data_IF_753479605691
#
_entry.id   IF_753479605691
#
_cell.length_a   1.000
_cell.length_b   1.000
_cell.length_c   1.000
_cell.angle_alpha   90.00
_cell.angle_beta   90.00
_cell.angle_gamma   90.00
#
_symmetry.space_group_name_H-M   'P 1'
#
loop_
_entity.id
_entity.type
_entity.pdbx_description
1 polymer ?
#
# COMPACT_ATOMS: atom_id res chain seq x y z
N UNK A 1 -40.74 13.19 -21.07
CA UNK A 1 -40.45 11.48 -20.02
C UNK A 1 -38.86 11.46 -21.05
N UNK A 2 -37.45 11.56 -20.18
CA UNK A 2 -36.39 11.59 -20.36
C UNK A 2 -36.13 9.93 -19.85
N UNK A 3 -35.91 9.04 -20.53
CA UNK A 3 -35.32 7.99 -20.31
C UNK A 3 -34.06 8.11 -19.76
N UNK A 4 -33.43 8.02 -18.75
CA UNK A 4 -32.33 7.78 -17.90
C UNK A 4 -32.16 6.48 -17.84
N UNK A 5 -31.10 6.11 -19.14
CA UNK A 5 -30.27 5.03 -19.39
C UNK A 5 -29.32 4.47 -18.34
N UNK A 6 -29.36 2.90 -17.80
CA UNK A 6 -28.43 2.48 -17.24
C UNK A 6 -26.90 2.93 -17.40
N UNK A 7 -26.24 3.53 -16.77
CA UNK A 7 -24.91 3.66 -16.62
C UNK A 7 -24.35 2.57 -15.52
N UNK A 8 -24.17 1.27 -16.01
CA UNK A 8 -23.41 0.63 -15.02
C UNK A 8 -22.21 0.62 -15.69
N UNK A 9 -21.09 1.72 -14.81
CA UNK A 9 -19.79 1.28 -15.48
C UNK A 9 -18.72 1.51 -13.70
N UNK A 10 -17.53 0.46 -14.01
CA UNK A 10 -16.22 0.19 -13.63
C UNK A 10 -16.44 -0.21 -12.15
N UNK A 11 -16.98 -1.60 -11.57
CA UNK A 11 -16.10 -2.21 -10.31
C UNK A 11 -15.08 -2.72 -10.95
N UNK A 12 -13.90 -2.03 -10.66
CA UNK A 12 -12.49 -1.89 -11.26
C UNK A 12 -12.02 -2.91 -10.10
N UNK A 13 -12.27 -4.54 -11.01
CA UNK A 13 -11.37 -5.62 -10.24
C UNK A 13 -10.02 -5.43 -10.51
N UNK A 14 -8.95 -4.79 -9.48
CA UNK A 14 -7.80 -4.35 -9.91
C UNK A 14 -6.98 -5.62 -9.54
N UNK A 15 -7.52 -7.06 -9.20
CA UNK A 15 -6.48 -7.91 -8.46
C UNK A 15 -5.69 -8.83 -9.15
N UNK A 16 -6.57 -8.79 -10.66
CA UNK A 16 -5.90 -9.58 -12.03
C UNK A 16 -4.24 -9.84 -12.74
N UNK A 17 -3.74 -8.01 -12.64
CA UNK A 17 -2.72 -7.64 -13.65
C UNK A 17 -1.47 -7.04 -13.21
N UNK A 18 -1.45 -6.77 -11.70
CA UNK A 18 -0.27 -6.28 -11.06
C UNK A 18 0.94 -7.29 -11.00
N UNK A 19 1.52 -8.08 -12.09
CA UNK A 19 2.42 -8.61 -12.02
C UNK A 19 3.73 -8.57 -11.70
N UNK A 20 4.03 -7.27 -11.31
CA UNK A 20 5.00 -6.95 -10.34
C UNK A 20 5.29 -6.49 -9.31
N UNK A 21 4.83 -7.30 -8.43
CA UNK A 21 4.95 -7.66 -6.82
C UNK A 21 6.78 -8.45 -6.95
N UNK A 22 7.40 -7.48 -6.87
CA UNK A 22 8.53 -8.18 -6.39
C UNK A 22 8.50 -8.73 -5.10
N UNK A 23 8.50 -9.64 -4.59
CA UNK A 23 8.12 -10.57 -3.56
C UNK A 23 9.32 -10.30 -2.58
N UNK A 24 8.19 -9.13 -1.85
CA UNK A 24 8.99 -8.30 -0.60
C UNK A 24 9.89 -9.34 0.31
N UNK A 25 9.72 -10.57 0.50
CA UNK A 25 9.88 -11.28 1.37
C UNK A 25 11.32 -11.91 0.45
N UNK A 26 11.38 -12.30 -0.93
CA UNK A 26 12.39 -12.42 -1.28
C UNK A 26 13.38 -11.67 -1.65
N UNK A 27 13.12 -9.99 -1.61
CA UNK A 27 14.34 -9.29 -1.62
C UNK A 27 14.61 -8.85 -0.30
N UNK A 28 13.56 -8.85 0.96
CA UNK A 28 14.11 -8.80 2.05
C UNK A 28 15.25 -9.89 2.92
N UNK A 29 15.26 -11.36 1.45
CA UNK A 29 15.84 -11.95 2.64
C UNK A 29 16.68 -12.83 1.16
N UNK A 30 17.31 -12.36 0.24
CA UNK A 30 18.14 -12.71 -0.68
C UNK A 30 17.68 -13.59 -1.50
N UNK A 31 16.53 -13.80 -1.23
CA UNK A 31 15.56 -14.95 -1.66
C UNK A 31 15.79 -16.34 -0.93
N UNK A 32 15.52 -16.47 0.24
CA UNK A 32 16.31 -17.01 1.34
C UNK A 32 14.61 -17.47 2.04
N UNK A 33 13.93 -16.49 1.85
CA UNK A 33 12.61 -16.73 2.21
C UNK A 33 11.73 -15.65 0.87
N UNK A 34 10.62 -16.71 0.11
CA UNK A 34 10.00 -16.22 -0.89
C UNK A 34 8.58 -16.74 -0.32
N UNK A 35 7.61 -16.09 -1.37
CA UNK A 35 5.94 -16.60 -1.29
C UNK A 35 6.24 -18.03 -1.51
N UNK A 36 7.04 -18.94 -1.67
CA UNK A 36 7.36 -20.27 -1.78
C UNK A 36 7.59 -20.92 -0.92
N UNK A 37 8.13 -20.48 0.12
CA UNK A 37 9.34 -21.09 1.20
C UNK A 37 8.68 -21.66 2.27
N UNK A 38 9.16 -22.75 2.76
CA UNK A 38 9.18 -23.78 3.57
C UNK A 38 8.22 -22.88 4.77
N UNK A 39 6.95 -23.13 4.89
CA UNK A 39 6.23 -22.38 6.55
C UNK A 39 5.15 -20.86 5.64
N UNK A 40 5.35 -21.15 4.54
CA UNK A 40 4.68 -19.86 3.46
C UNK A 40 3.58 -20.50 2.91
N UNK A 41 2.16 -20.53 3.48
CA UNK A 41 0.90 -21.15 2.82
C UNK A 41 0.41 -19.98 2.11
N UNK A 42 0.93 -20.49 0.13
CA UNK A 42 0.01 -20.02 -0.63
C UNK A 42 -1.31 -20.20 -0.70
N UNK A 43 -2.36 -19.43 -0.19
CA UNK A 43 -3.37 -19.84 -0.57
C UNK A 43 -4.29 -20.43 -1.46
N UNK A 44 -5.04 -21.67 -1.69
CA UNK A 44 -5.87 -22.08 -3.18
C UNK A 44 -6.68 -20.83 -3.54
N UNK A 45 -6.83 -21.14 -4.62
CA UNK A 45 -7.89 -19.83 -5.29
C UNK A 45 -9.37 -19.61 -4.67
N UNK A 46 -9.41 -20.96 -3.76
CA UNK A 46 -11.18 -20.96 -2.81
C UNK A 46 -10.73 -20.34 -1.59
N UNK A 47 -9.50 -20.25 -1.07
CA UNK A 47 -8.83 -20.09 0.10
C UNK A 47 -8.70 -18.38 0.04
N UNK A 48 -7.98 -17.79 -1.48
CA UNK A 48 -7.98 -16.47 -1.43
C UNK A 48 -9.66 -15.91 -1.71
N UNK A 49 -10.75 -16.33 -2.08
CA UNK A 49 -12.01 -16.24 -1.89
C UNK A 49 -12.64 -15.80 -0.36
N UNK A 50 -11.76 -16.36 0.50
CA UNK A 50 -12.69 -16.84 1.87
C UNK A 50 -11.53 -15.88 2.60
N UNK A 51 -10.77 -14.89 2.36
CA UNK A 51 -10.06 -14.06 2.91
C UNK A 51 -10.91 -12.60 2.56
N UNK A 52 -11.62 -12.10 3.35
CA UNK A 52 -12.89 -11.29 3.52
C UNK A 52 -13.04 -10.21 3.92
N UNK A 53 -11.33 -9.58 4.55
CA UNK A 53 -11.33 -8.38 4.93
C UNK A 53 -9.78 -7.70 4.68
N UNK A 54 -9.58 -6.47 4.97
CA UNK A 54 -8.16 -5.97 5.60
C UNK A 54 -8.06 -5.44 3.51
N UNK A 55 -7.55 -3.80 3.39
CA UNK A 55 -6.83 -3.14 2.43
C UNK A 55 -5.22 -4.41 2.41
N UNK A 56 -5.11 -4.49 0.87
CA UNK A 56 -3.74 -5.08 0.99
C UNK A 56 -2.74 -3.85 0.76
N UNK A 57 -1.39 -4.70 0.92
CA UNK A 57 -0.29 -3.38 0.28
C UNK A 57 0.82 -3.75 -0.91
N UNK A 58 0.36 -3.14 -1.13
CA UNK A 58 1.94 -3.08 -2.58
C UNK A 58 3.31 -2.82 -1.91
N UNK A 59 4.42 -2.83 -2.09
CA UNK A 59 5.39 -2.62 -2.02
C UNK A 59 5.94 -1.48 -3.20
N UNK A 60 6.02 -0.67 -3.31
CA UNK A 60 6.95 0.11 -4.35
C UNK A 60 7.84 0.68 -4.57
N UNK A 61 9.08 1.08 -5.74
CA UNK A 61 9.88 1.68 -5.37
C UNK A 61 9.72 3.06 -6.08
N UNK A 62 9.95 4.27 -5.46
CA UNK A 62 9.88 5.31 -6.11
C UNK A 62 10.95 6.67 -6.63
N UNK A 63 11.88 6.38 -6.10
CA UNK A 63 13.12 6.39 -5.96
C UNK A 63 14.79 5.46 -6.03
N UNK A 64 15.48 5.22 -6.95
CA UNK A 64 16.55 4.48 -6.47
C UNK A 64 17.65 5.55 -7.52
N UNK A 65 18.49 6.23 -6.82
CA UNK A 65 18.91 6.99 -7.58
C UNK A 65 20.92 7.00 -7.32
N UNK A 66 22.15 6.66 -7.47
CA UNK A 66 22.97 6.69 -7.09
C UNK A 66 24.41 7.37 -8.01
N UNK A 67 25.22 8.25 -7.46
CA UNK A 67 26.22 8.75 -7.56
C UNK A 67 27.13 8.60 -6.78
N UNK A 68 28.63 9.53 -7.44
CA UNK A 68 29.86 9.62 -6.62
C UNK A 68 29.48 10.16 -5.39
N UNK A 69 28.40 10.77 -4.57
CA UNK A 69 28.46 12.09 -4.22
C UNK A 69 27.41 11.87 -3.13
N UNK A 70 26.25 11.14 -3.51
CA UNK A 70 25.04 10.92 -3.16
C UNK A 70 23.87 9.48 -3.25
N UNK A 71 23.64 8.92 -2.70
CA UNK A 71 22.63 8.00 -3.04
C UNK A 71 21.47 8.08 -2.12
N UNK A 72 20.14 8.10 -3.04
CA UNK A 72 18.73 8.60 -2.45
C UNK A 72 17.97 6.79 -2.88
N UNK A 73 17.47 6.22 -1.75
CA UNK A 73 16.85 4.95 -2.44
C UNK A 73 15.50 5.66 -1.62
N UNK A 74 13.90 5.00 -2.21
CA UNK A 74 12.30 5.80 -1.52
C UNK A 74 11.74 4.48 -1.90
N UNK A 75 11.83 3.49 -0.81
CA UNK A 75 10.69 2.61 -1.07
C UNK A 75 9.37 3.18 -0.36
N UNK A 76 8.30 2.91 -0.92
CA UNK A 76 6.65 2.91 -0.57
C UNK A 76 5.87 1.55 -0.52
N UNK A 77 5.10 1.57 0.41
CA UNK A 77 3.67 0.81 0.86
C UNK A 77 2.20 1.68 0.12
N UNK A 78 1.62 0.98 -0.62
CA UNK A 78 0.35 1.45 -1.39
C UNK A 78 -0.54 0.72 -1.08
N UNK A 79 -1.50 1.40 -0.25
CA UNK A 79 -3.03 0.41 0.10
C UNK A 79 -3.87 0.20 -1.44
N UNK A 80 -4.27 -1.32 -1.22
CA UNK A 80 -5.18 -1.36 -2.01
C UNK A 80 -6.57 -1.84 -1.79
N UNK A 81 -7.42 -1.93 -2.34
CA UNK A 81 -8.70 -2.30 -1.72
C UNK A 81 -9.13 -2.77 -2.69
N UNK A 82 -10.26 -3.83 -1.89
CA UNK A 82 -11.05 -4.80 -2.70
C UNK A 82 -12.45 -4.29 -2.63
N UNK A 83 -13.55 -4.69 -3.73
CA UNK A 83 -14.72 -4.18 -3.68
C UNK A 83 -15.71 -4.06 -2.23
N UNK A 84 -15.59 -4.88 -1.48
CA UNK A 84 -15.73 -5.10 -0.28
C UNK A 84 -15.71 -3.96 0.62
N UNK A 85 -14.27 -3.19 0.83
CA UNK A 85 -13.90 -1.72 1.63
C UNK A 85 -13.98 -0.49 0.87
N UNK A 86 -14.27 -0.76 -0.42
CA UNK A 86 -14.96 0.56 -0.93
C UNK A 86 -16.48 0.86 -0.45
N UNK A 87 -17.20 -0.22 -0.06
CA UNK A 87 -18.20 -0.49 -0.14
C UNK A 87 -18.95 0.26 1.53
N UNK A 88 -18.24 1.59 2.04
CA UNK A 88 -18.26 2.20 3.13
C UNK A 88 -17.93 2.28 4.31
N UNK A 89 -16.82 0.80 4.39
CA UNK A 89 -15.97 0.70 5.57
C UNK A 89 -14.72 0.14 5.10
N UNK A 90 -13.73 0.59 5.82
CA UNK A 90 -12.42 0.18 5.51
C UNK A 90 -11.87 -1.06 6.83
N UNK A 91 -11.34 -1.74 6.69
CA UNK A 91 -10.54 -2.69 7.94
C UNK A 91 -8.96 -2.31 7.97
N UNK A 92 -9.49 -2.14 9.71
CA UNK A 92 -7.50 -2.22 10.00
C UNK A 92 -6.43 -3.22 8.82
N UNK A 93 -5.37 -2.92 9.05
CA UNK A 93 -4.82 -4.01 8.35
C UNK A 93 -4.27 -5.04 9.06
N UNK A 94 -4.66 -6.79 8.41
CA UNK A 94 -4.66 -7.65 8.98
C UNK A 94 -5.94 -8.14 9.64
N UNK A 95 -6.88 -7.51 9.44
CA UNK A 95 -8.92 -7.54 9.95
C UNK A 95 -9.14 -9.17 8.46
N UNK A 96 -9.65 -9.65 8.68
CA UNK A 96 -10.55 -10.35 7.95
C UNK A 96 -11.92 -10.04 8.05
N UNK A 97 -12.67 -9.12 8.74
CA UNK A 97 -13.83 -8.72 8.68
C UNK A 97 -13.95 -7.21 9.21
N UNK A 98 -14.81 -6.44 8.42
CA UNK A 98 -14.92 -5.30 8.71
C UNK A 98 -16.12 -4.89 9.44
N UNK A 99 -16.98 -5.87 9.49
CA UNK A 99 -18.76 -6.01 9.60
C UNK A 99 -18.55 -6.88 11.92
N UNK A 100 -19.50 -5.91 11.69
CA UNK A 100 -19.66 -6.48 13.33
C UNK A 100 -21.02 -7.36 13.14
N UNK A 101 -21.26 -7.74 12.08
CA UNK A 101 -22.63 -8.98 11.65
C UNK A 101 -22.11 -9.42 9.99
N UNK A 102 -21.56 -9.98 9.99
CA UNK A 102 -21.20 -11.16 9.41
C UNK A 102 -22.64 -11.18 7.82
N UNK A 103 -23.95 -11.69 8.40
CA UNK A 103 -24.63 -12.10 7.90
C UNK A 103 -25.14 -10.62 6.99
N UNK A 104 -25.43 -9.39 7.67
CA UNK A 104 -26.04 -8.11 7.42
C UNK A 104 -25.09 -7.26 6.75
N UNK A 105 -24.15 -7.80 6.63
CA UNK A 105 -22.84 -6.74 6.36
C UNK A 105 -22.61 -5.60 6.74
N UNK A 106 -23.25 -5.32 8.17
CA UNK A 106 -23.33 -4.11 8.61
C UNK A 106 -21.58 -3.55 9.25
N UNK A 107 -20.96 -3.10 8.37
CA UNK A 107 -19.47 -2.00 8.90
C UNK A 107 -19.73 -1.73 10.18
N UNK A 108 -18.75 -2.05 11.53
CA UNK A 108 -18.39 -1.37 12.30
C UNK A 108 -17.94 0.39 12.11
N UNK A 109 -18.64 0.89 13.09
CA UNK A 109 -18.08 2.31 13.20
C UNK A 109 -16.93 2.77 13.22
N UNK A 110 -15.87 1.91 13.67
CA UNK A 110 -14.00 2.01 13.31
C UNK A 110 -14.21 1.95 11.81
N UNK A 111 -14.72 0.64 11.00
CA UNK A 111 -14.22 0.88 9.59
C UNK A 111 -15.40 1.88 8.67
N UNK A 112 -16.44 2.61 9.29
CA UNK A 112 -16.85 3.42 8.58
C UNK A 112 -16.30 4.97 8.56
N UNK A 113 -15.75 5.33 10.05
CA UNK A 113 -14.89 6.34 10.68
C UNK A 113 -13.26 6.46 9.08
N UNK A 114 -12.55 5.19 9.40
CA UNK A 114 -11.39 4.65 8.29
C UNK A 114 -12.49 5.19 6.89
N UNK A 115 -13.37 5.06 6.17
CA UNK A 115 -13.59 4.86 5.04
C UNK A 115 -13.67 6.60 5.41
N UNK A 116 -14.83 7.53 6.00
CA UNK A 116 -14.60 8.55 5.54
C UNK A 116 -13.14 9.55 5.92
N UNK A 117 -12.41 8.60 6.57
CA UNK A 117 -11.11 9.33 6.82
C UNK A 117 -10.08 9.62 5.30
N UNK A 118 -10.36 8.39 4.99
CA UNK A 118 -9.59 7.60 3.50
C UNK A 118 -10.44 8.63 2.84
N UNK A 119 -11.45 8.57 2.59
CA UNK A 119 -12.19 9.60 1.15
C UNK A 119 -12.22 10.96 1.81
N UNK A 120 -12.12 11.44 2.51
CA UNK A 120 -11.95 12.77 3.01
C UNK A 120 -10.31 13.44 1.80
N UNK A 121 -9.11 12.31 1.99
CA UNK A 121 -7.77 12.45 1.53
C UNK A 121 -7.88 12.09 0.10
N UNK A 122 -8.39 10.39 -0.37
CA UNK A 122 -7.77 10.03 -2.04
C UNK A 122 -9.14 9.96 -2.45
N UNK A 123 -9.56 10.28 -3.65
CA UNK A 123 -10.56 10.11 -4.55
C UNK A 123 -10.43 8.66 -5.18
N UNK A 124 -10.82 7.76 -4.62
CA UNK A 124 -10.79 6.00 -5.11
C UNK A 124 -11.62 6.28 -6.51
N UNK A 125 -12.83 6.46 -6.75
CA UNK A 125 -13.20 6.85 -7.86
C UNK A 125 -12.67 7.20 -8.93
N UNK A 126 -10.98 7.85 -8.75
CA UNK A 126 -9.91 8.30 -9.74
C UNK A 126 -9.42 7.68 -9.15
N UNK A 127 -9.15 6.60 -9.02
CA UNK A 127 -7.76 5.68 -8.99
C UNK A 127 -6.57 6.23 -7.76
N UNK A 128 -6.86 7.05 -7.15
CA UNK A 128 -6.37 7.52 -6.28
C UNK A 128 -6.22 6.38 -4.67
N UNK A 129 -5.00 6.65 -4.22
CA UNK A 129 -5.54 5.86 -2.26
C UNK A 129 -3.85 6.10 -1.99
N UNK A 130 -4.03 5.88 -0.62
CA UNK A 130 -3.03 6.27 0.20
C UNK A 130 -1.73 5.57 0.64
N UNK A 131 -0.39 6.06 0.29
CA UNK A 131 0.66 5.14 0.54
C UNK A 131 1.45 5.97 1.78
N UNK A 132 2.34 5.28 2.25
CA UNK A 132 3.25 6.36 3.29
C UNK A 132 4.69 5.59 2.62
N UNK A 133 5.76 6.32 2.13
CA UNK A 133 7.33 6.16 1.85
C UNK A 133 8.36 6.06 3.14
N UNK A 134 9.32 5.50 2.76
CA UNK A 134 10.78 6.03 3.77
C UNK A 134 11.67 6.05 2.20
N UNK A 135 12.36 6.99 2.68
CA UNK A 135 13.45 7.37 1.71
C UNK A 135 14.56 7.30 2.77
N UNK A 136 15.61 6.74 2.17
CA UNK A 136 17.07 6.85 2.80
C UNK A 136 17.81 7.43 2.20
N UNK A 137 18.49 8.74 2.27
CA UNK A 137 19.54 9.60 2.37
C UNK A 137 21.07 9.17 2.25
N UNK A 138 22.09 8.73 1.35
CA UNK A 138 23.49 8.82 2.04
C UNK A 138 24.18 10.01 1.20
N UNK A 139 24.72 10.93 1.81
CA UNK A 139 25.55 12.13 1.43
C UNK A 139 27.51 11.31 1.35
N UNK A 140 27.71 11.16 0.41
CA UNK A 140 29.68 11.00 0.00
C UNK A 140 29.50 12.76 -0.53
N UNK A 141 29.24 13.73 0.19
CA UNK A 141 29.61 15.30 -0.24
C UNK A 141 31.35 15.39 0.51
N UNK A 142 31.56 14.42 0.76
CA UNK A 142 32.95 14.88 1.75
C UNK A 142 33.62 13.84 1.75
N UNK A 143 34.41 13.44 0.92
CA UNK A 143 35.64 11.58 0.90
C UNK A 143 36.24 11.69 1.96
N UNK A 144 36.28 12.65 2.90
CA UNK A 144 37.13 12.36 3.77
C UNK A 144 36.32 12.24 5.09
N UNK A 145 34.88 12.63 5.02
CA UNK A 145 34.01 11.98 6.17
C UNK A 145 33.29 10.77 6.31
N UNK A 146 32.50 10.30 7.46
CA UNK A 146 32.18 9.36 7.48
C UNK A 146 30.48 9.63 6.41
N UNK A 147 30.34 8.77 5.98
CA UNK A 147 29.24 9.05 4.97
C UNK A 147 27.88 9.53 5.79
N UNK A 148 27.11 10.18 5.87
CA UNK A 148 25.78 10.68 6.67
C UNK A 148 24.61 10.10 6.03
N UNK A 149 24.08 9.43 6.93
CA UNK A 149 22.99 8.46 6.64
C UNK A 149 21.76 9.25 7.25
N UNK A 150 20.85 8.69 6.37
CA UNK A 150 19.52 9.85 7.00
C UNK A 150 18.04 8.62 6.43
N UNK A 151 16.95 8.94 6.96
CA UNK A 151 16.02 8.27 6.78
C UNK A 151 15.13 9.26 6.82
N UNK A 152 13.69 9.38 5.91
CA UNK A 152 12.85 10.30 6.11
C UNK A 152 11.33 9.49 5.64
N UNK A 153 9.95 9.32 6.85
CA UNK A 153 9.13 9.05 6.61
C UNK A 153 8.65 10.14 6.09
N UNK A 154 7.70 9.30 5.21
CA UNK A 154 6.50 10.20 4.42
C UNK A 154 5.17 9.93 3.37
N UNK A 155 3.76 10.80 4.01
CA UNK A 155 2.88 10.20 3.27
C UNK A 155 2.38 10.80 2.04
N UNK A 156 1.61 10.13 1.40
CA UNK A 156 1.24 10.77 -0.13
C UNK A 156 0.03 9.90 -0.42
N UNK A 157 -0.92 10.69 -1.08
CA UNK A 157 -2.20 10.24 -2.12
C UNK A 157 -1.35 9.60 -3.38
N UNK A 158 -1.29 8.67 -3.51
CA UNK A 158 -0.90 8.29 -5.39
C UNK A 158 -2.18 7.85 -5.95
N UNK A 159 -1.99 7.86 -7.31
CA UNK A 159 -2.34 7.33 -8.16
C UNK A 159 -2.43 6.47 -8.97
N UNK A 160 -3.22 5.05 -9.38
CA UNK A 160 -2.55 4.28 -10.27
C UNK A 160 -3.13 4.03 -12.03
N UNK A 161 -2.58 4.38 -12.22
CA UNK A 161 -2.70 4.49 -14.48
C UNK A 161 -3.38 2.97 -14.17
N UNK A 162 -3.57 2.67 -15.38
CA UNK A 162 -4.38 1.57 -16.28
C UNK A 162 -2.86 0.20 -16.73
N UNK A 163 -1.76 0.65 -16.43
CA UNK A 163 -0.89 -0.08 -16.54
C UNK A 163 -0.55 -0.56 -14.93
N UNK A 164 -0.67 0.00 -13.93
CA UNK A 164 -0.68 -0.58 -12.49
C UNK A 164 0.68 0.04 -12.24
N UNK A 165 1.08 1.68 -12.82
CA UNK A 165 2.23 2.04 -12.52
C UNK A 165 1.45 3.14 -11.33
N UNK A 166 2.30 3.12 -10.21
CA UNK A 166 2.13 4.35 -8.78
C UNK A 166 2.49 5.37 -9.19
N UNK A 167 1.88 6.65 -9.30
CA UNK A 167 2.59 8.09 -9.41
C UNK A 167 1.98 8.46 -8.10
N UNK A 168 2.76 9.69 -7.28
CA UNK A 168 2.93 10.68 -6.55
C UNK A 168 1.77 11.69 -6.94
N UNK A 169 0.78 12.21 -6.27
CA UNK A 169 -0.01 13.37 -6.40
C UNK A 169 0.05 14.26 -5.35
N UNK A 170 0.11 14.12 -4.49
CA UNK A 170 0.21 15.23 -3.51
C UNK A 170 0.28 14.45 -1.99
N UNK A 171 0.62 15.11 -0.69
CA UNK A 171 1.08 14.93 0.31
C UNK A 171 -0.58 14.53 0.99
N UNK A 172 -0.28 13.31 1.66
CA UNK A 172 -1.23 12.64 2.74
C UNK A 172 -1.01 13.23 4.26
N UNK A 173 -1.95 13.11 4.78
CA UNK A 173 -2.03 13.26 6.32
C UNK A 173 -1.26 12.09 6.88
N UNK A 174 0.25 12.74 7.05
CA UNK A 174 0.86 11.46 8.05
C UNK A 174 0.05 10.84 9.57
N UNK A 175 -0.52 11.24 9.98
CA UNK A 175 -1.81 10.64 11.09
C UNK A 175 -2.90 10.01 10.67
N UNK A 176 -3.35 9.62 9.59
CA UNK A 176 -4.44 8.94 9.14
C UNK A 176 -4.01 7.18 9.92
N UNK A 177 -5.13 7.31 9.87
CA UNK A 177 -5.56 6.05 10.70
C UNK A 177 -5.11 4.92 10.17
N UNK A 178 -5.17 4.38 8.57
CA UNK A 178 -4.16 4.08 7.62
C UNK A 178 -2.80 4.26 7.51
N UNK A 179 -2.20 5.61 7.41
CA UNK A 179 -0.66 5.47 7.14
C UNK A 179 -0.12 5.06 8.52
N UNK A 180 -0.71 5.51 9.63
CA UNK A 180 0.00 4.90 11.07
C UNK A 180 -0.33 2.87 10.91
N UNK A 181 -1.42 2.64 10.49
CA UNK A 181 -1.33 1.16 10.07
C UNK A 181 -0.29 0.43 9.86
N UNK A 182 -0.01 0.98 7.98
CA UNK A 182 0.88 1.16 6.91
C UNK A 182 2.30 1.54 7.21
N UNK A 183 2.64 2.78 8.48
CA UNK A 183 3.71 2.66 9.00
C UNK A 183 4.38 1.92 10.11
N UNK A 184 3.32 1.31 11.12
CA UNK A 184 3.57 0.69 12.06
C UNK A 184 4.18 -1.17 11.57
N UNK A 185 3.69 -1.83 10.59
CA UNK A 185 3.34 -2.62 10.50
C UNK A 185 4.99 -2.69 9.03
N UNK A 186 5.47 -1.97 8.11
CA UNK A 186 5.88 -2.38 7.01
C UNK A 186 7.04 -1.12 7.56
N UNK A 187 7.36 -0.18 8.05
CA UNK A 187 8.23 1.57 8.35
C UNK A 187 9.65 0.12 8.39
N UNK A 188 10.31 -0.38 9.39
CA UNK A 188 10.85 -1.67 9.86
C UNK A 188 11.76 -2.02 8.79
N UNK A 189 10.84 -3.02 7.89
CA UNK A 189 11.05 -3.73 6.63
C UNK A 189 11.71 -2.86 5.54
N UNK A 190 10.92 -1.90 5.41
CA UNK A 190 11.33 -1.09 4.02
C UNK A 190 13.03 -0.43 5.08
N UNK A 191 13.46 0.25 5.86
CA UNK A 191 14.28 0.69 6.35
C UNK A 191 15.49 -0.39 6.60
N UNK A 192 15.15 -2.13 6.51
CA UNK A 192 16.11 -2.79 6.21
C UNK A 192 16.40 -3.21 4.81
N UNK A 193 15.36 -2.88 3.67
CA UNK A 193 15.41 -3.06 2.56
C UNK A 193 16.79 -2.28 2.46
N UNK A 194 16.80 -1.18 2.69
CA UNK A 194 17.61 0.05 2.51
C UNK A 194 19.29 -0.24 3.15
N UNK A 195 18.94 -1.03 3.93
CA UNK A 195 20.54 -1.40 4.57
C UNK A 195 20.16 -0.94 5.87
N UNK A 196 19.64 -0.68 6.85
CA UNK A 196 19.71 -0.47 8.25
C UNK A 196 19.58 -1.92 9.16
#
# INVERSE_FOLDING_TARGET
>A
MFKKLFVAFGALVCISTLSFATDLLAELTNGKLSDNSPGVKVLSLDEKKQVKGGYVVQAVSFQNYSNSYLSVKEYAVVALFGAGELDGGICALGKTSCYIDNATKTHSIVSKDRFKEFSREAKWQQNETLSFSVTRTISFANPFAIPQISYKTSAYVVGINSLGQVYKLRNANAYSSMIRDMKGAYEKDLKNLMGF
#
